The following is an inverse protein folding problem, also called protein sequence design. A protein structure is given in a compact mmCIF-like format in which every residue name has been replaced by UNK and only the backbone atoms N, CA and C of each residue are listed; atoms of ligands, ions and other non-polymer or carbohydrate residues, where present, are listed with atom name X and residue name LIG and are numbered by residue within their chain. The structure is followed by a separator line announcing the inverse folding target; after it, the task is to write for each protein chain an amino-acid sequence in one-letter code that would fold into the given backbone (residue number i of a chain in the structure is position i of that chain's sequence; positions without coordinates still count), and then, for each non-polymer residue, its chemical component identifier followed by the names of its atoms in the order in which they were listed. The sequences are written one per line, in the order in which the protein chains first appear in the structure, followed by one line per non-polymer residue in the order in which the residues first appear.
data_IF_997249296158
#
_entry.id   IF_997249296158
#
_cell.length_a   1.000
_cell.length_b   1.000
_cell.length_c   1.000
_cell.angle_alpha   90.00
_cell.angle_beta   90.00
_cell.angle_gamma   90.00
#
_symmetry.space_group_name_H-M   'P 1'
#
loop_
_entity.id
_entity.type
_entity.pdbx_description
1 polymer ?
#
# COMPACT_ATOMS: atom_id res chain seq x y z
N UNK A 1 -8.37 31.42 -4.13
CA UNK A 1 -6.90 31.79 -4.92
C UNK A 1 -6.33 30.79 -6.18
N UNK A 2 -7.17 31.42 -7.69
CA UNK A 2 -6.79 30.21 -8.47
C UNK A 2 -5.54 31.28 -9.42
N UNK A 3 -4.17 30.66 -9.46
CA UNK A 3 -3.82 31.28 -10.06
C UNK A 3 -3.04 30.43 -11.66
N UNK A 4 -3.74 31.47 -12.72
CA UNK A 4 -3.01 31.37 -13.99
C UNK A 4 -2.90 29.92 -14.88
N UNK A 5 -3.78 30.20 -16.12
CA UNK A 5 -4.14 29.93 -16.94
C UNK A 5 -2.84 30.33 -18.15
N UNK A 6 -1.85 29.31 -18.69
CA UNK A 6 -1.05 30.17 -19.71
C UNK A 6 -1.73 30.41 -21.61
N UNK A 7 -1.99 31.34 -21.31
CA UNK A 7 -2.19 31.58 -23.00
C UNK A 7 -0.71 31.60 -23.72
N UNK A 8 -0.57 31.81 -25.30
CA UNK A 8 -1.91 31.46 -26.26
C UNK A 8 -0.36 31.25 -27.30
N UNK A 9 -0.85 30.88 -29.01
CA UNK A 9 -0.41 31.11 -29.83
C UNK A 9 -1.66 31.19 -30.85
N UNK A 10 -1.86 32.52 -31.43
CA UNK A 10 -2.76 33.15 -32.86
C UNK A 10 -1.88 32.99 -33.91
N UNK A 11 -2.32 32.25 -35.21
CA UNK A 11 -2.37 32.40 -36.28
C UNK A 11 -3.60 32.67 -37.23
N UNK A 12 -3.91 33.55 -38.18
CA UNK A 12 -5.04 34.08 -38.68
C UNK A 12 -4.96 33.04 -40.16
N UNK A 13 -5.28 32.10 -40.09
CA UNK A 13 -6.00 31.72 -42.00
C UNK A 13 -6.36 30.15 -42.04
N UNK A 14 -7.31 30.68 -42.91
CA UNK A 14 -8.55 29.81 -42.89
C UNK A 14 -8.32 28.33 -43.70
N UNK A 15 -9.07 27.20 -43.25
CA UNK A 15 -9.19 26.13 -43.64
C UNK A 15 -8.45 24.72 -43.02
N UNK A 16 -7.97 24.39 -42.21
CA UNK A 16 -7.98 22.78 -42.27
C UNK A 16 -8.38 21.86 -40.62
N UNK A 17 -8.77 21.02 -41.13
CA UNK A 17 -9.37 19.68 -40.35
C UNK A 17 -8.37 20.27 -38.43
N UNK A 18 -9.16 20.33 -37.68
CA UNK A 18 -8.75 20.10 -36.38
C UNK A 18 -9.19 19.07 -36.32
N UNK A 19 -7.80 17.87 -36.10
CA UNK A 19 -7.67 16.86 -35.73
C UNK A 19 -7.82 16.52 -34.46
N UNK A 20 -9.67 16.21 -33.97
CA UNK A 20 -9.35 15.94 -32.76
C UNK A 20 -8.58 15.01 -31.97
N UNK A 21 -7.32 15.24 -31.63
CA UNK A 21 -6.45 14.84 -30.56
C UNK A 21 -7.20 14.07 -29.41
N UNK A 22 -7.56 12.74 -29.95
CA UNK A 22 -8.41 11.47 -28.95
C UNK A 22 -7.35 11.64 -27.76
N UNK A 23 -7.35 11.98 -26.68
CA UNK A 23 -6.31 11.50 -25.50
C UNK A 23 -6.84 9.98 -25.18
N UNK A 24 -6.15 9.11 -26.05
CA UNK A 24 -6.10 7.76 -25.92
C UNK A 24 -5.77 8.12 -23.90
N UNK A 25 -6.58 7.05 -23.75
CA UNK A 25 -6.89 6.99 -22.17
C UNK A 25 -5.17 6.32 -21.76
N UNK A 26 -4.36 7.09 -20.93
CA UNK A 26 -3.10 6.59 -20.42
C UNK A 26 -2.80 5.17 -19.79
N UNK A 27 -2.54 4.33 -20.52
CA UNK A 27 -2.32 3.13 -19.66
C UNK A 27 -1.28 2.85 -18.78
N UNK A 28 -1.92 3.03 -17.46
CA UNK A 28 -1.47 3.03 -16.40
C UNK A 28 -0.08 1.64 -16.40
N UNK A 29 0.35 0.69 -17.10
CA UNK A 29 0.85 -0.67 -17.11
C UNK A 29 2.22 -0.23 -17.68
N UNK A 30 2.65 0.55 -17.99
CA UNK A 30 4.18 0.76 -18.53
C UNK A 30 5.19 0.66 -17.54
N UNK A 31 6.14 -0.34 -16.83
CA UNK A 31 7.14 -0.79 -16.09
C UNK A 31 7.89 -1.57 -16.55
N UNK A 32 8.71 -1.37 -16.00
CA UNK A 32 10.48 -2.26 -16.35
C UNK A 32 10.56 -3.69 -15.76
N UNK A 33 10.35 -4.33 -15.88
CA UNK A 33 10.07 -5.71 -15.40
C UNK A 33 11.79 -6.21 -15.97
N UNK A 34 12.38 -7.11 -14.46
CA UNK A 34 13.59 -7.98 -14.89
C UNK A 34 12.95 -9.49 -15.89
N UNK A 35 13.91 -10.26 -16.19
CA UNK A 35 13.67 -11.70 -16.54
C UNK A 35 12.91 -12.61 -15.99
N UNK A 36 12.41 -12.26 -14.90
CA UNK A 36 11.50 -12.85 -14.23
C UNK A 36 10.23 -12.14 -14.24
N UNK A 37 9.76 -11.05 -14.57
CA UNK A 37 8.82 -10.38 -14.70
C UNK A 37 8.61 -9.64 -12.91
N UNK A 38 9.29 -9.28 -12.52
CA UNK A 38 9.46 -8.28 -10.97
C UNK A 38 9.93 -6.84 -11.58
N UNK A 39 9.31 -6.15 -10.76
CA UNK A 39 9.56 -4.93 -11.22
C UNK A 39 11.38 -4.41 -10.78
N UNK A 40 11.72 -4.01 -11.80
CA UNK A 40 13.01 -2.93 -11.54
C UNK A 40 13.04 -2.12 -11.01
N UNK A 41 13.42 -2.33 -9.45
CA UNK A 41 13.17 -0.85 -8.38
C UNK A 41 14.60 0.12 -8.71
N UNK A 42 15.72 -0.06 -9.38
CA UNK A 42 16.90 0.96 -9.81
C UNK A 42 17.60 0.14 -10.73
N UNK A 43 17.88 1.37 -11.93
CA UNK A 43 18.75 0.65 -13.39
C UNK A 43 19.95 1.99 -12.85
N UNK A 44 21.02 1.46 -13.49
CA UNK A 44 22.25 2.06 -13.85
C UNK A 44 21.88 3.59 -14.95
N UNK A 45 22.06 4.88 -14.74
CA UNK A 45 21.59 5.71 -15.31
C UNK A 45 21.66 6.19 -17.12
N UNK A 46 22.86 5.13 -17.15
CA UNK A 46 23.22 5.06 -18.00
C UNK A 46 22.11 4.09 -19.35
N UNK A 47 21.46 3.28 -18.66
CA UNK A 47 20.69 1.68 -19.32
C UNK A 47 19.63 2.64 -19.11
N UNK A 48 19.08 3.75 -18.20
CA UNK A 48 17.79 4.56 -18.59
C UNK A 48 17.53 5.70 -19.91
N UNK A 49 19.04 6.05 -20.39
CA UNK A 49 18.86 6.69 -21.45
C UNK A 49 18.86 5.95 -22.31
N UNK A 50 19.42 4.28 -22.55
CA UNK A 50 19.85 3.84 -23.41
C UNK A 50 18.01 2.82 -24.01
N UNK A 51 17.40 2.65 -22.69
CA UNK A 51 15.76 2.44 -22.70
C UNK A 51 15.37 3.29 -23.32
N UNK A 52 15.27 4.80 -23.32
CA UNK A 52 14.69 5.72 -24.07
C UNK A 52 14.83 5.81 -25.69
N UNK A 53 16.24 6.03 -25.92
CA UNK A 53 16.55 5.91 -26.87
C UNK A 53 16.22 4.65 -28.09
N UNK A 54 15.81 3.37 -27.49
CA UNK A 54 15.40 1.88 -27.73
C UNK A 54 13.98 2.28 -28.19
N UNK A 55 13.01 2.90 -27.47
CA UNK A 55 12.09 2.74 -27.22
C UNK A 55 11.64 4.06 -28.17
N UNK A 56 12.15 4.98 -28.70
CA UNK A 56 12.22 5.97 -29.35
C UNK A 56 12.22 5.43 -30.92
N UNK A 57 13.47 4.42 -31.26
CA UNK A 57 13.76 4.16 -32.21
C UNK A 57 12.71 3.25 -32.73
N UNK A 58 12.17 2.41 -31.77
CA UNK A 58 10.63 1.62 -31.64
C UNK A 58 9.59 2.29 -31.80
N UNK A 59 9.58 3.69 -32.25
CA UNK A 59 8.51 4.42 -32.03
C UNK A 59 7.20 4.60 -31.16
N UNK A 60 7.65 4.16 -29.75
CA UNK A 60 7.01 3.75 -28.66
C UNK A 60 7.07 5.20 -27.79
N UNK A 61 6.88 6.23 -28.29
CA UNK A 61 7.01 7.63 -27.95
C UNK A 61 6.29 7.70 -26.40
N UNK A 62 4.96 7.52 -26.33
CA UNK A 62 4.70 7.49 -24.91
C UNK A 62 4.97 6.95 -23.85
N UNK A 63 5.83 5.51 -24.08
CA UNK A 63 6.81 5.00 -23.54
C UNK A 63 7.76 5.51 -23.33
N UNK A 64 8.65 6.01 -23.82
CA UNK A 64 9.85 6.38 -23.79
C UNK A 64 9.62 7.73 -22.74
N UNK A 65 8.48 8.69 -23.31
CA UNK A 65 8.14 9.95 -22.30
C UNK A 65 7.99 9.70 -20.70
N UNK A 66 7.57 8.22 -20.58
CA UNK A 66 7.64 7.27 -19.29
C UNK A 66 8.69 7.12 -18.18
N UNK A 67 9.67 7.17 -19.05
CA UNK A 67 11.09 6.56 -18.24
C UNK A 67 12.17 6.96 -17.19
N UNK A 68 11.59 8.29 -17.72
CA UNK A 68 12.38 9.64 -16.37
C UNK A 68 11.06 10.14 -16.07
N UNK A 69 9.82 9.61 -15.85
CA UNK A 69 8.34 9.37 -14.92
C UNK A 69 8.91 8.77 -13.79
N UNK A 70 9.29 7.13 -13.96
CA UNK A 70 9.01 6.28 -13.31
C UNK A 70 10.53 6.26 -12.57
N UNK A 71 11.92 6.34 -13.20
CA UNK A 71 12.61 6.70 -12.44
C UNK A 71 13.70 8.21 -12.50
N UNK A 72 14.34 8.30 -11.62
CA UNK A 72 14.82 9.55 -11.51
C UNK A 72 16.18 9.47 -12.23
N UNK A 73 16.22 10.56 -12.73
CA UNK A 73 17.31 10.73 -13.96
C UNK A 73 18.42 10.75 -13.28
N UNK A 74 18.73 10.98 -12.11
CA UNK A 74 20.39 11.44 -11.63
C UNK A 74 20.42 9.90 -10.49
N UNK A 75 19.57 9.12 -9.82
CA UNK A 75 20.29 8.18 -9.30
C UNK A 75 19.61 6.92 -10.07
N UNK A 76 19.34 6.92 -10.85
CA UNK A 76 18.36 5.63 -11.28
C UNK A 76 18.08 4.80 -10.94
N UNK A 77 17.25 5.28 -9.51
CA UNK A 77 16.26 4.95 -8.70
C UNK A 77 14.70 5.14 -9.22
N UNK A 78 14.02 3.85 -8.86
CA UNK A 78 12.44 4.31 -9.07
C UNK A 78 11.71 5.70 -8.37
N UNK A 79 11.09 5.94 -9.00
CA UNK A 79 10.49 7.14 -8.23
C UNK A 79 8.78 6.60 -6.83
N UNK A 80 8.41 6.76 -6.00
CA UNK A 80 7.47 6.10 -5.21
C UNK A 80 6.74 6.39 -5.58
N UNK A 81 6.55 7.73 -6.19
CA UNK A 81 5.05 7.56 -6.67
C UNK A 81 4.43 6.40 -7.41
N UNK A 82 5.20 5.91 -8.59
CA UNK A 82 5.50 4.40 -9.29
C UNK A 82 5.72 3.14 -8.65
N UNK A 83 6.02 2.93 -7.99
CA UNK A 83 5.92 1.69 -6.73
C UNK A 83 4.72 1.25 -6.79
N UNK A 84 4.70 -0.11 -7.20
CA UNK A 84 3.43 -0.78 -6.51
C UNK A 84 2.89 0.01 -5.05
N UNK A 85 1.77 0.47 -4.92
CA UNK A 85 1.48 0.67 -3.78
C UNK A 85 1.27 0.10 -2.53
N UNK A 86 2.26 0.33 -1.99
CA UNK A 86 2.83 0.01 -0.69
C UNK A 86 4.27 -1.05 -0.32
N UNK A 87 4.90 -1.11 -1.81
CA UNK A 87 6.51 -1.10 -1.73
C UNK A 87 7.45 0.31 -1.41
N UNK A 88 8.05 0.28 -0.04
CA UNK A 88 9.20 1.37 -0.23
C UNK A 88 10.68 0.80 -1.07
N UNK A 89 11.01 2.13 -1.51
CA UNK A 89 12.23 1.71 -2.08
C UNK A 89 13.41 1.71 -1.10
N UNK A 90 13.35 0.56 -0.32
CA UNK A 90 14.04 0.19 0.92
C UNK A 90 14.80 1.21 1.41
N UNK A 91 14.17 2.38 2.32
CA UNK A 91 14.62 2.81 3.37
C UNK A 91 13.74 3.53 4.01
N UNK A 92 12.67 2.80 5.27
CA UNK A 92 12.42 4.10 5.98
C UNK A 92 12.42 5.38 6.54
N UNK A 93 12.16 6.56 6.34
CA UNK A 93 12.89 7.66 6.73
C UNK A 93 12.87 7.83 8.31
N UNK A 94 13.15 7.36 9.42
CA UNK A 94 13.45 7.12 10.36
C UNK A 94 13.08 8.54 11.53
N UNK A 95 12.93 9.52 10.71
CA UNK A 95 13.45 11.16 11.43
C UNK A 95 11.68 11.32 11.34
N UNK A 96 10.63 10.87 11.43
CA UNK A 96 9.28 11.68 11.77
C UNK A 96 8.56 10.72 12.44
N UNK A 97 8.88 9.54 13.20
CA UNK A 97 8.02 8.98 13.47
C UNK A 97 8.66 8.52 15.27
N UNK A 98 7.74 8.33 16.15
CA UNK A 98 8.49 8.60 17.69
C UNK A 98 8.89 6.68 18.24
N UNK A 99 9.42 7.11 18.93
CA UNK A 99 10.01 5.65 19.54
C UNK A 99 9.00 4.39 20.11
N UNK A 100 7.76 4.90 20.45
CA UNK A 100 6.50 3.94 20.41
C UNK A 100 5.72 3.36 18.98
N UNK A 101 6.42 4.28 17.96
CA UNK A 101 5.44 4.24 16.58
C UNK A 101 5.17 2.65 16.34
N UNK A 102 3.67 2.27 16.16
CA UNK A 102 3.50 1.04 15.84
C UNK A 102 2.74 0.92 14.48
N UNK A 103 3.48 0.37 13.62
CA UNK A 103 3.41 0.36 11.79
C UNK A 103 2.52 -1.44 11.71
N UNK A 104 1.59 -1.22 11.08
CA UNK A 104 1.02 -1.98 10.13
C UNK A 104 1.05 -1.98 8.38
N UNK A 105 1.14 -3.04 8.01
CA UNK A 105 1.22 -3.63 6.63
C UNK A 105 0.65 -4.71 6.23
N UNK A 106 -0.16 -4.49 5.11
CA UNK A 106 -0.33 -5.85 4.22
C UNK A 106 -0.50 -6.14 2.93
N UNK A 107 -0.65 -7.78 2.61
CA UNK A 107 -0.35 -7.55 1.57
C UNK A 107 -2.13 -7.52 0.89
N UNK A 108 -2.18 -6.39 -0.57
CA UNK A 108 -3.88 -6.67 -0.89
C UNK A 108 -3.77 -6.90 -2.49
N UNK A 109 -4.62 -7.62 -2.86
CA UNK A 109 -5.10 -7.94 -4.73
C UNK A 109 -4.76 -7.14 -5.59
N UNK A 110 -3.60 -7.30 -6.60
CA UNK A 110 -3.27 -6.34 -6.92
C UNK A 110 -2.45 -5.16 -6.77
N UNK A 111 -2.35 -5.25 -5.80
CA UNK A 111 -1.23 -3.76 -5.13
C UNK A 111 0.26 -4.32 -4.48
N UNK A 112 -0.18 -5.79 -3.89
CA UNK A 112 0.98 -6.52 -3.17
C UNK A 112 1.30 -6.02 -2.04
N UNK A 113 2.52 -5.92 -1.78
CA UNK A 113 2.76 -5.78 -0.24
C UNK A 113 2.31 -4.05 0.00
N UNK A 114 1.76 -3.57 1.39
CA UNK A 114 1.23 -2.46 1.27
C UNK A 114 1.59 -1.58 2.94
N UNK A 115 1.94 -1.09 3.03
CA UNK A 115 2.54 0.40 4.19
C UNK A 115 3.94 0.82 4.19
N UNK A 116 4.09 1.21 5.24
CA UNK A 116 3.50 1.58 6.68
C UNK A 116 2.13 2.31 6.81
N UNK A 117 1.34 1.59 7.40
CA UNK A 117 -0.04 2.79 8.11
C UNK A 117 0.77 2.77 9.21
N UNK A 118 0.28 4.21 9.94
CA UNK A 118 0.22 4.14 11.62
C UNK A 118 -0.92 3.69 12.10
N UNK A 119 -0.55 3.10 13.45
CA UNK A 119 -1.81 2.70 14.77
C UNK A 119 -2.51 4.01 14.35
N UNK A 120 -4.24 3.77 14.49
CA UNK A 120 -5.17 4.61 14.23
C UNK A 120 -5.25 5.34 15.35
N UNK A 121 -5.54 6.70 15.96
CA UNK A 121 -5.65 7.39 16.84
C UNK A 121 -7.43 6.63 17.69
N UNK A 122 -7.49 6.21 18.76
CA UNK A 122 -8.78 6.09 19.16
C UNK A 122 -9.45 7.68 19.84
N UNK A 123 -10.42 7.97 19.07
CA UNK A 123 -11.21 9.24 18.87
C UNK A 123 -12.52 8.89 19.67
N UNK A 124 -12.97 7.55 19.98
CA UNK A 124 -14.90 7.26 19.64
C UNK A 124 -15.32 7.56 18.42
N UNK A 125 -14.44 7.53 17.22
CA UNK A 125 -15.25 7.52 16.25
C UNK A 125 -15.50 5.98 15.31
N UNK A 126 -16.52 5.85 14.73
CA UNK A 126 -16.98 4.67 13.77
C UNK A 126 -16.06 4.08 12.80
N UNK A 127 -15.48 5.58 12.25
CA UNK A 127 -14.82 5.03 11.13
C UNK A 127 -12.79 5.56 11.38
N UNK A 128 -12.48 4.71 11.50
CA UNK A 128 -10.93 4.93 11.68
C UNK A 128 -10.32 6.34 10.36
N UNK A 129 -10.13 6.87 10.56
CA UNK A 129 -8.83 7.75 9.82
C UNK A 129 -7.76 7.59 9.64
N UNK A 130 -7.05 6.22 10.04
CA UNK A 130 -5.87 5.88 9.79
C UNK A 130 -6.07 3.96 9.76
N UNK A 131 -5.68 3.17 8.54
CA UNK A 131 -5.80 2.25 8.75
C UNK A 131 -5.19 1.25 7.43
N UNK A 132 -4.97 0.24 8.04
CA UNK A 132 -4.57 -0.87 6.88
C UNK A 132 -4.87 -1.54 5.80
N UNK A 133 -4.85 -1.24 4.62
CA UNK A 133 -5.10 -1.95 3.20
C UNK A 133 -6.14 -0.63 2.83
N UNK A 134 -6.86 -0.96 2.01
CA UNK A 134 -7.81 0.09 1.15
C UNK A 134 -8.85 -0.28 1.10
N UNK A 135 -10.46 0.27 1.50
CA UNK A 135 -11.62 0.29 1.62
C UNK A 135 -12.28 0.54 0.21
N UNK A 136 -13.17 -0.51 -0.19
CA UNK A 136 -14.36 0.02 -1.37
C UNK A 136 -13.84 -0.33 -3.13
N UNK A 137 -12.35 -0.67 -2.71
CA UNK A 137 -11.99 -1.21 -3.71
C UNK A 137 -12.34 -2.35 -4.24
N UNK A 138 -12.97 -3.35 -3.79
CA UNK A 138 -13.01 -4.11 -3.87
C UNK A 138 -12.08 -5.18 -3.78
N UNK A 139 -10.51 -4.85 -3.27
CA UNK A 139 -9.36 -5.46 -3.46
C UNK A 139 -9.43 -6.03 -1.86
N UNK A 140 -9.08 -7.75 -1.77
CA UNK A 140 -9.45 -8.35 -0.89
C UNK A 140 -7.68 -8.06 -0.20
N UNK A 141 -7.66 -8.08 1.61
CA UNK A 141 -6.66 -8.70 2.09
C UNK A 141 -6.02 -9.73 2.19
N UNK A 142 -5.32 -9.98 1.36
CA UNK A 142 -4.17 -11.92 1.70
C UNK A 142 -3.03 -11.97 3.07
N UNK A 143 -2.66 -10.55 3.33
CA UNK A 143 -1.48 -11.68 4.30
C UNK A 143 -1.54 -9.93 5.04
N UNK A 144 -0.67 -10.00 6.06
CA UNK A 144 -0.39 -8.23 7.13
C UNK A 144 1.26 -9.02 8.09
N UNK A 145 1.90 -7.67 8.44
CA UNK A 145 2.68 -7.87 9.22
C UNK A 145 2.77 -6.59 10.11
N UNK A 146 2.66 -6.73 11.13
CA UNK A 146 2.47 -5.26 11.92
C UNK A 146 4.43 -5.27 12.64
N UNK A 147 4.92 -4.04 12.66
CA UNK A 147 6.39 -3.98 13.12
C UNK A 147 5.97 -2.38 14.16
N UNK A 148 7.02 -2.06 14.95
CA UNK A 148 7.40 -0.94 15.35
C UNK A 148 8.82 -0.34 15.44
N UNK A 149 8.94 0.70 15.84
CA UNK A 149 10.30 1.36 15.73
C UNK A 149 11.42 1.06 16.37
N UNK A 150 12.73 0.78 16.08
CA UNK A 150 13.53 -0.43 16.58
C UNK A 150 13.86 0.39 18.15
N UNK A 151 13.94 1.62 18.74
CA UNK A 151 14.21 1.94 19.87
C UNK A 151 14.17 1.16 20.87
N UNK A 152 12.74 0.56 20.91
CA UNK A 152 12.21 -0.10 22.38
C UNK A 152 12.59 -1.70 22.26
N UNK A 153 14.05 -2.36 21.94
CA UNK A 153 13.58 -3.94 22.32
C UNK A 153 13.51 -4.28 23.89
N UNK A 154 13.65 -3.80 24.30
CA UNK A 154 13.33 -4.24 26.07
C UNK A 154 12.04 -4.17 26.87
N UNK A 155 11.79 -3.34 25.79
CA UNK A 155 10.39 -2.62 26.65
C UNK A 155 9.03 -3.24 25.40
N UNK A 156 9.16 -3.80 24.12
CA UNK A 156 8.14 -4.16 23.44
C UNK A 156 6.95 -4.86 23.74
N UNK A 157 5.60 -4.09 23.89
CA UNK A 157 4.42 -5.25 24.08
C UNK A 157 5.00 -7.02 23.34
N UNK A 158 4.64 -7.91 23.99
CA UNK A 158 4.85 -9.29 22.90
C UNK A 158 3.54 -9.14 22.30
N UNK A 159 3.40 -8.46 21.18
CA UNK A 159 1.97 -8.75 20.20
C UNK A 159 1.95 -10.26 19.44
N UNK A 160 0.95 -10.42 19.11
CA UNK A 160 0.61 -11.78 17.89
C UNK A 160 -0.51 -11.20 17.73
N UNK A 161 -0.88 -11.77 16.61
CA UNK A 161 -1.42 -11.69 15.33
C UNK A 161 -1.57 -13.20 14.53
N UNK A 162 -3.10 -12.91 13.92
CA UNK A 162 -3.26 -13.87 12.85
C UNK A 162 -4.78 -13.52 12.08
N UNK A 163 -4.84 -14.12 10.96
CA UNK A 163 -5.69 -13.95 10.15
C UNK A 163 -6.56 -15.20 9.87
N UNK A 164 -7.96 -15.07 9.55
CA UNK A 164 -8.65 -16.08 9.46
C UNK A 164 -9.13 -15.95 8.25
N UNK A 165 -9.59 -17.10 7.47
CA UNK A 165 -9.77 -17.90 6.11
C UNK A 165 -10.90 -18.95 6.20
N UNK A 166 -12.32 -18.48 5.65
CA UNK A 166 -13.51 -18.80 5.68
C UNK A 166 -13.61 -19.43 6.53
N UNK A 167 -14.42 -20.04 7.16
CA UNK A 167 -15.34 -20.43 8.31
C UNK A 167 -14.55 -21.05 9.92
N UNK A 168 -13.57 -21.51 9.71
CA UNK A 168 -12.78 -22.19 10.97
C UNK A 168 -11.35 -21.80 10.56
N UNK A 169 -10.86 -21.26 9.93
CA UNK A 169 -9.08 -22.08 9.14
C UNK A 169 -8.22 -20.65 9.63
N UNK A 170 -7.72 -20.22 10.53
CA UNK A 170 -6.61 -19.35 11.11
C UNK A 170 -5.42 -19.78 10.99
N UNK A 171 -4.38 -18.25 10.42
CA UNK A 171 -3.26 -18.95 10.20
C UNK A 171 -2.33 -18.97 10.90
N UNK A 172 -0.70 -19.36 11.80
CA UNK A 172 -0.04 -19.73 11.81
C UNK A 172 -0.12 -17.91 12.64
N UNK A 173 -0.07 -17.86 14.51
CA UNK A 173 0.42 -16.65 14.71
C UNK A 173 1.77 -16.57 14.56
N UNK A 174 1.77 -14.95 14.20
CA UNK A 174 2.50 -13.85 13.93
C UNK A 174 2.70 -12.85 14.89
N UNK A 175 4.44 -12.64 15.38
CA UNK A 175 4.71 -11.82 16.36
C UNK A 175 5.48 -10.73 15.03
N UNK A 176 5.91 -9.02 16.15
CA UNK A 176 6.65 -8.46 15.42
C UNK A 176 7.20 -8.67 14.35
N UNK A 177 7.40 -8.09 13.24
CA UNK A 177 7.77 -8.33 11.67
C UNK A 177 7.40 -9.57 11.07
N UNK A 178 6.54 -11.09 11.67
CA UNK A 178 6.30 -11.70 11.19
C UNK A 178 5.40 -11.58 9.60
N UNK A 179 5.49 -11.59 9.06
CA UNK A 179 4.24 -11.94 8.09
C UNK A 179 3.39 -13.25 8.08
N UNK A 180 2.07 -12.97 8.00
CA UNK A 180 0.74 -13.75 8.35
C UNK A 180 0.20 -13.74 7.07
N UNK A 181 -0.16 -14.56 6.05
CA UNK A 181 -1.06 -14.58 5.14
C UNK A 181 -0.87 -15.50 3.95
N UNK A 182 -1.57 -14.81 3.14
CA UNK A 182 -0.94 -15.56 1.55
C UNK A 182 -0.39 -14.19 0.97
N UNK A 183 1.06 -14.82 0.10
CA UNK A 183 1.12 -13.28 -1.30
C UNK A 183 0.39 -13.99 -2.31
N UNK A 184 -0.19 -13.34 -3.08
CA UNK A 184 -0.27 -13.74 -5.05
C UNK A 184 -0.94 -14.42 -4.82
N UNK A 185 -2.14 -15.40 -3.88
CA UNK A 185 -2.61 -16.60 -3.61
C UNK A 185 -4.21 -16.60 -4.24
N UNK A 186 -4.26 -15.03 -4.01
CA UNK A 186 -6.22 -14.82 -4.46
C UNK A 186 -6.56 -14.91 -3.44
N UNK A 187 -6.14 -15.65 -2.01
CA UNK A 187 -6.78 -16.43 -0.83
C UNK A 187 -7.51 -14.94 -0.03
N UNK A 188 -8.93 -14.53 -0.21
CA UNK A 188 -9.24 -13.69 1.01
C UNK A 188 -8.97 -13.94 2.28
N UNK A 189 -8.44 -13.03 3.19
CA UNK A 189 -8.67 -13.22 4.51
C UNK A 189 -10.24 -12.38 4.75
N UNK A 190 -10.88 -12.81 5.77
CA UNK A 190 -12.30 -12.53 6.42
C UNK A 190 -12.52 -12.07 7.90
N UNK A 191 -10.97 -11.93 8.37
CA UNK A 191 -11.31 -11.16 9.39
C UNK A 191 -9.53 -11.70 10.26
N UNK A 192 -9.39 -10.85 11.23
CA UNK A 192 -8.26 -10.97 12.53
C UNK A 192 -8.47 -10.83 13.84
N UNK A 193 -7.07 -11.31 14.50
CA UNK A 193 -7.37 -11.34 15.84
C UNK A 193 -5.66 -10.57 16.05
N UNK A 194 -5.59 -9.71 17.42
CA UNK A 194 -4.40 -9.49 17.97
C UNK A 194 -4.33 -9.14 19.34
N UNK A 195 -3.45 -9.43 19.45
CA UNK A 195 -3.25 -9.58 21.14
C UNK A 195 -2.16 -9.31 21.79
N UNK A 196 -1.78 -8.84 22.59
CA UNK A 196 -0.81 -8.90 23.77
C UNK A 196 -0.61 -9.90 24.80
N UNK A 197 0.25 -10.52 24.70
CA UNK A 197 0.36 -11.59 26.42
C UNK A 197 1.29 -10.81 27.37
N UNK A 198 1.58 -9.39 27.48
CA UNK A 198 1.89 -8.45 28.11
C UNK A 198 0.98 -7.88 28.85
N UNK A 199 0.14 -8.21 30.69
CA UNK A 199 -0.92 -7.39 31.09
C UNK A 199 -0.65 -5.82 31.22
N UNK A 200 0.50 -5.14 31.15
CA UNK A 200 0.14 -3.49 31.06
C UNK A 200 0.19 -3.07 29.54
N UNK A 201 -0.85 -3.78 28.77
CA UNK A 201 -0.70 -3.65 27.35
C UNK A 201 -2.10 -4.30 27.06
N UNK A 202 -2.77 -3.54 26.20
CA UNK A 202 -4.27 -4.33 26.02
C UNK A 202 -4.06 -3.44 24.06
N UNK A 203 -4.52 -4.34 23.10
CA UNK A 203 -4.47 -4.29 21.55
C UNK A 203 -5.86 -4.11 21.37
N UNK A 204 -6.74 -3.22 20.49
CA UNK A 204 -7.48 -2.78 19.83
C UNK A 204 -7.29 -2.57 18.46
N UNK A 205 -8.92 -3.30 17.84
CA UNK A 205 -8.71 -3.65 16.45
C UNK A 205 -9.77 -4.00 16.05
N UNK A 206 -10.55 -3.00 14.53
CA UNK A 206 -11.61 -3.76 13.66
C UNK A 206 -10.96 -4.03 12.44
N UNK A 207 -11.99 -4.93 11.52
CA UNK A 207 -11.90 -5.46 10.34
C UNK A 207 -12.84 -4.32 9.90
N UNK A 208 -12.40 -4.32 8.31
CA UNK A 208 -13.52 -3.71 7.18
C UNK A 208 -13.88 -4.41 6.03
N UNK A 209 -15.06 -5.17 6.76
CA UNK A 209 -15.17 -6.31 5.69
C UNK A 209 -16.22 -5.73 4.05
N UNK A 210 -16.14 -6.44 3.32
CA UNK A 210 -16.68 -5.86 2.22
C UNK A 210 -18.04 -5.69 2.14
N UNK A 211 -18.97 -4.79 1.73
CA UNK A 211 -20.17 -4.43 1.93
C UNK A 211 -20.89 -4.68 3.16
N UNK A 212 -20.49 -4.73 3.90
CA UNK A 212 -20.50 -4.46 5.53
C UNK A 212 -20.02 -3.07 5.92
N UNK A 213 -18.78 -3.13 5.80
CA UNK A 213 -18.31 -1.97 6.24
C UNK A 213 -17.16 -1.79 7.46
N UNK A 214 -17.14 -1.08 8.50
CA UNK A 214 -16.16 -1.21 10.02
C UNK A 214 -17.25 -2.00 10.48
N UNK A 215 -16.36 -3.00 11.14
CA UNK A 215 -17.28 -3.83 12.16
C UNK A 215 -16.92 -2.81 13.81
N UNK A 216 -18.14 -3.10 14.20
CA UNK A 216 -18.28 -2.30 15.41
C UNK A 216 -18.81 -3.66 16.56
N UNK A 217 -18.62 -3.27 18.13
CA UNK A 217 -17.47 -2.27 18.05
C UNK A 217 -15.99 -2.54 17.96
N UNK A 218 -15.14 -2.02 18.52
CA UNK A 218 -13.69 -2.11 18.25
C UNK A 218 -13.45 -3.93 19.34
N UNK A 219 -13.13 -4.73 18.74
CA UNK A 219 -12.74 -5.87 19.18
C UNK A 219 -11.23 -5.26 20.19
N UNK A 220 -10.93 -6.70 21.14
CA UNK A 220 -9.63 -6.54 21.91
C UNK A 220 -9.03 -7.70 21.88
N UNK A 221 -7.40 -7.51 22.21
CA UNK A 221 -6.96 -9.30 22.82
C UNK A 221 -7.46 -10.30 22.28
N UNK A 222 -7.14 -10.63 21.72
CA UNK A 222 -7.43 -12.25 20.60
C UNK A 222 -8.87 -12.35 20.69
N UNK A 223 -9.85 -11.30 20.47
CA UNK A 223 -11.79 -11.20 19.99
C UNK A 223 -11.63 -11.12 18.68
N UNK A 224 -12.11 -12.32 17.81
CA UNK A 224 -12.38 -12.10 16.78
C UNK A 224 -13.41 -11.15 15.91
N UNK A 225 -12.16 -10.08 15.20
CA UNK A 225 -13.11 -9.07 14.22
C UNK A 225 -13.09 -9.32 13.15
N UNK A 226 -14.09 -9.13 12.18
CA UNK A 226 -14.69 -9.86 10.73
C UNK A 226 -15.59 -10.51 10.75
N UNK A 227 -15.99 -10.96 9.43
CA UNK A 227 -17.54 -11.41 9.18
C UNK A 227 -17.10 -12.35 8.61
N UNK A 228 -17.83 -14.13 8.57
CA UNK A 228 -17.23 -15.61 8.43
C UNK A 228 -17.53 -15.40 6.73
N UNK A 229 -18.97 -14.58 5.75
CA UNK A 229 -18.60 -14.84 4.46
C UNK A 229 -18.62 -13.75 3.99
N UNK A 230 -17.38 -12.78 4.68
CA UNK A 230 -16.83 -11.41 3.72
C UNK A 230 -16.03 -11.10 3.31
N UNK A 231 -15.23 -11.09 2.75
CA UNK A 231 -13.83 -10.77 2.53
C UNK A 231 -13.55 -9.43 3.25
N UNK A 232 -12.17 -9.53 3.91
CA UNK A 232 -11.77 -8.23 4.91
C UNK A 232 -10.98 -7.10 3.98
N UNK A 233 -11.26 -6.06 3.57
CA UNK A 233 -10.66 -5.48 2.73
C UNK A 233 -9.50 -4.16 3.65
N UNK A 234 -9.60 -4.07 5.09
CA UNK A 234 -8.93 -3.32 5.39
C UNK A 234 -9.06 -3.81 6.91
N UNK A 235 -7.97 -3.11 7.97
CA UNK A 235 -8.03 -3.07 9.70
C UNK A 235 -7.40 -1.98 10.29
N UNK A 236 -8.29 -1.26 11.22
CA UNK A 236 -7.93 -0.54 12.21
C UNK A 236 -7.11 -1.39 13.35
N UNK A 237 -6.30 -0.65 14.00
CA UNK A 237 -5.74 -1.06 14.98
C UNK A 237 -5.14 -0.27 16.37
N UNK A 238 -4.76 -0.16 17.32
CA UNK A 238 -3.70 1.11 18.08
C UNK A 238 -4.00 0.28 19.54
N UNK A 239 -2.61 0.17 20.26
CA UNK A 239 -2.32 -0.46 21.44
C UNK A 239 -2.16 0.49 22.40
N UNK A 240 -2.42 0.10 23.88
CA UNK A 240 -3.00 0.91 24.68
C UNK A 240 -1.80 0.47 25.64
N UNK A 241 -0.75 1.25 26.45
CA UNK A 241 -0.25 0.87 27.57
C UNK A 241 -1.02 1.49 28.86
N UNK A 242 -0.98 1.03 30.17
CA UNK A 242 -1.97 0.70 31.37
C UNK A 242 -0.14 1.33 32.22
#
# INVERSE_FOLDING_TARGET
MLVLMGLVFVSCHVDDDFAEIEIEEIDTEFRIRDINGELVKALPVDLLKSIEIDLIGKGKLAKASQVFKLYDASTGQLNSAYLPKGESNGRMNDTQYGPNDVFGYCHQQDYGDIGPFSQAEYLGVEQPTQYVGHTGQSKKLEGMWLTTSAALVPTRPAVYYALRYGDLTWSANATWGQFTGTRGQSKATIGLKIWSTNPSFSTWYKAHNATVGWNQPWKSDGQFSGVTNKRMEAFAFYILQY
#
